data_IF_947783688708
#
_entry.id   IF_947783688708
#
_cell.length_a   1.000
_cell.length_b   1.000
_cell.length_c   1.000
_cell.angle_alpha   90.00
_cell.angle_beta   90.00
_cell.angle_gamma   90.00
#
_symmetry.space_group_name_H-M   'P 1'
#
loop_
_entity.id
_entity.type
_entity.pdbx_description
1 polymer ?
#
# COMPACT_ATOMS: atom_id res chain seq x y z
N UNK A 1 -8.28 23.08 -4.97
CA UNK A 1 -7.95 23.45 -3.54
C UNK A 1 -8.33 21.62 -2.84
N UNK A 2 -7.62 21.63 -1.58
CA UNK A 2 -7.35 20.08 -1.04
C UNK A 2 -9.18 19.51 -0.91
N UNK A 3 -9.71 18.36 -0.99
CA UNK A 3 -11.16 17.95 -0.72
C UNK A 3 -10.73 17.41 0.76
N UNK A 4 -12.12 16.83 1.28
CA UNK A 4 -11.91 16.23 2.35
C UNK A 4 -11.45 14.38 2.29
N UNK A 5 -11.77 14.11 0.98
CA UNK A 5 -11.08 13.23 0.52
C UNK A 5 -9.37 12.81 0.61
N UNK A 6 -9.17 13.93 -0.02
CA UNK A 6 -7.44 14.13 -0.15
C UNK A 6 -7.26 14.12 1.32
N UNK A 7 -7.43 14.75 2.42
CA UNK A 7 -7.00 14.76 3.41
C UNK A 7 -7.29 13.29 4.47
N UNK A 8 -8.53 12.73 4.03
CA UNK A 8 -8.41 11.65 4.60
C UNK A 8 -7.75 10.64 3.97
N UNK A 9 -7.59 10.86 2.72
CA UNK A 9 -6.24 9.84 2.12
C UNK A 9 -5.11 9.89 2.62
N UNK A 10 -4.34 11.26 3.14
CA UNK A 10 -3.50 11.62 3.63
C UNK A 10 -2.82 10.70 5.07
N UNK A 11 -4.54 11.10 5.87
CA UNK A 11 -4.09 10.56 6.91
C UNK A 11 -4.51 9.06 7.21
N UNK A 12 -5.04 8.81 6.66
CA UNK A 12 -5.30 7.10 6.20
C UNK A 12 -3.98 6.44 5.67
N UNK A 13 -2.94 7.27 4.72
CA UNK A 13 -1.81 6.40 4.76
C UNK A 13 -0.73 6.72 5.71
N UNK A 14 -0.64 7.68 6.31
CA UNK A 14 0.16 7.57 7.42
C UNK A 14 -0.42 6.70 8.40
N UNK A 15 -1.55 6.41 8.38
CA UNK A 15 -2.16 5.23 9.50
C UNK A 15 -1.04 3.98 8.97
N UNK A 16 -1.48 3.88 7.74
CA UNK A 16 -0.74 2.62 6.87
C UNK A 16 0.33 2.89 7.31
N UNK A 17 1.34 3.39 7.02
CA UNK A 17 2.34 3.92 7.54
C UNK A 17 3.09 3.75 8.76
N UNK A 18 2.26 3.58 9.87
CA UNK A 18 2.69 3.37 11.49
C UNK A 18 1.98 1.62 11.42
N UNK A 19 1.31 1.02 10.38
CA UNK A 19 1.39 -0.39 10.86
C UNK A 19 -0.57 0.00 11.58
N UNK A 20 -1.21 1.18 11.98
CA UNK A 20 -2.48 1.01 12.44
C UNK A 20 -3.73 0.80 11.60
N UNK A 21 -3.78 -0.42 11.01
CA UNK A 21 -4.91 -0.65 10.20
C UNK A 21 -5.94 -1.54 10.21
N UNK A 22 -5.35 -1.97 11.70
CA UNK A 22 -6.57 -3.46 11.93
C UNK A 22 -7.86 -2.76 12.77
N UNK A 23 -8.52 -1.38 12.50
CA UNK A 23 -9.46 -0.62 13.23
C UNK A 23 -10.44 -0.85 12.16
N UNK A 24 -11.84 -0.84 13.20
CA UNK A 24 -13.09 -0.50 12.47
C UNK A 24 -13.33 0.59 11.56
N UNK A 25 -13.14 1.95 11.91
CA UNK A 25 -13.03 3.41 11.59
C UNK A 25 -11.54 3.16 10.38
N UNK A 26 -10.63 2.57 10.58
CA UNK A 26 -9.97 2.24 9.46
C UNK A 26 -10.57 2.20 8.08
N UNK A 27 -11.09 1.19 8.45
CA UNK A 27 -11.37 0.61 7.22
C UNK A 27 -13.00 0.70 7.00
N UNK A 28 -13.53 1.77 7.47
CA UNK A 28 -14.61 2.29 7.57
C UNK A 28 -14.87 3.31 6.85
N UNK A 29 -13.43 3.91 6.88
CA UNK A 29 -13.23 5.52 6.29
C UNK A 29 -12.67 4.94 4.39
N UNK A 30 -11.27 3.75 4.66
CA UNK A 30 -11.32 3.39 3.06
C UNK A 30 -12.61 3.26 2.45
N UNK A 31 -13.47 2.53 2.53
CA UNK A 31 -14.89 2.57 1.86
C UNK A 31 -15.67 3.12 2.04
N UNK A 32 -15.62 4.27 2.73
CA UNK A 32 -16.76 5.23 2.51
C UNK A 32 -15.91 6.13 1.40
N UNK A 33 -14.26 6.92 1.78
CA UNK A 33 -14.53 7.40 0.75
C UNK A 33 -13.53 6.94 -0.41
N UNK A 34 -13.71 5.82 -1.00
CA UNK A 34 -12.86 4.78 -1.77
C UNK A 34 -11.52 4.87 -2.02
N UNK A 35 -10.59 5.13 -0.65
CA UNK A 35 -9.44 5.01 -0.37
C UNK A 35 -8.90 3.61 -0.38
N UNK A 36 -7.11 3.68 -1.16
CA UNK A 36 -6.37 2.19 -1.39
C UNK A 36 -5.59 3.10 -0.61
N UNK A 37 -4.42 2.22 0.31
CA UNK A 37 -3.21 2.92 0.74
C UNK A 37 -2.31 1.71 0.21
N UNK A 38 -1.30 1.96 0.55
CA UNK A 38 -0.06 1.21 0.21
C UNK A 38 0.98 1.22 1.07
N UNK A 39 1.36 -0.03 1.85
CA UNK A 39 2.35 0.01 3.03
C UNK A 39 3.64 -0.52 2.03
N UNK A 40 5.16 -0.43 1.95
CA UNK A 40 6.06 -0.86 0.94
C UNK A 40 6.89 -1.26 2.75
N UNK A 41 7.74 -2.71 2.14
CA UNK A 41 8.41 -2.65 3.58
C UNK A 41 9.42 -3.91 2.44
N UNK A 42 10.93 -3.93 3.16
CA UNK A 42 11.76 -5.17 2.98
C UNK A 42 11.65 -6.01 3.92
N UNK A 43 11.79 -7.04 3.79
CA UNK A 43 12.35 -8.10 4.75
C UNK A 43 13.37 -8.26 5.34
N UNK A 44 14.31 -7.76 4.75
CA UNK A 44 15.73 -7.71 5.26
C UNK A 44 16.48 -6.29 4.49
N UNK A 45 17.55 -6.22 5.20
CA UNK A 45 18.10 -4.99 3.97
C UNK A 45 18.90 -6.03 3.28
N UNK A 46 19.86 -5.59 2.05
CA UNK A 46 20.15 -5.60 1.00
C UNK A 46 21.33 -7.05 1.35
N UNK A 47 22.31 -6.80 2.19
CA UNK A 47 23.05 -7.38 2.58
C UNK A 47 22.55 -8.85 3.41
N UNK A 48 21.52 -8.71 4.29
CA UNK A 48 21.13 -9.82 5.13
C UNK A 48 20.38 -10.83 3.82
N UNK A 49 19.92 -10.19 3.06
CA UNK A 49 18.75 -10.89 2.09
C UNK A 49 19.63 -11.87 0.81
N UNK A 50 21.03 -10.93 0.67
CA UNK A 50 22.13 -11.79 -0.14
C UNK A 50 22.36 -12.88 0.50
N UNK A 51 22.39 -12.94 1.79
CA UNK A 51 22.72 -14.05 2.56
C UNK A 51 22.27 -15.53 2.94
N UNK A 52 20.63 -14.69 3.06
CA UNK A 52 19.81 -15.50 3.31
C UNK A 52 19.27 -15.80 1.86
N UNK A 53 19.79 -16.10 0.76
CA UNK A 53 19.62 -16.09 -0.86
C UNK A 53 17.94 -15.93 -1.21
N UNK A 54 17.31 -14.84 -0.16
CA UNK A 54 15.76 -14.41 -0.27
C UNK A 54 15.51 -14.12 -1.26
N UNK A 55 15.30 -14.58 -2.68
CA UNK A 55 14.82 -13.76 -3.69
C UNK A 55 13.50 -12.60 -3.78
N UNK A 56 12.51 -12.60 -2.98
CA UNK A 56 11.42 -11.81 -2.63
C UNK A 56 11.32 -10.69 -1.56
N UNK A 57 12.39 -10.18 -1.48
CA UNK A 57 12.99 -9.18 -0.37
C UNK A 57 12.17 -7.95 -0.08
N UNK A 58 11.33 -7.87 -1.23
CA UNK A 58 10.64 -6.33 -1.61
C UNK A 58 9.42 -6.75 -1.85
N UNK A 59 8.47 -6.42 -0.41
CA UNK A 59 7.27 -6.39 -0.06
C UNK A 59 6.56 -5.14 -0.27
N UNK A 60 5.28 -4.88 -0.73
CA UNK A 60 3.91 -4.17 -0.30
C UNK A 60 2.98 -4.76 -0.09
N UNK A 61 1.77 -4.35 1.05
CA UNK A 61 0.66 -4.89 1.22
C UNK A 61 -0.25 -3.46 0.68
N UNK A 62 -1.24 -3.40 -0.33
CA UNK A 62 -2.31 -3.05 -0.63
C UNK A 62 -3.65 -2.62 -0.01
N UNK A 63 -3.77 -1.90 1.04
CA UNK A 63 -5.27 -1.88 1.80
C UNK A 63 -6.48 -1.09 0.83
N UNK A 64 -6.96 -1.89 0.19
CA UNK A 64 -8.58 -1.27 -0.95
C UNK A 64 -9.24 -1.67 0.05
N UNK A 65 -10.45 -0.62 -0.40
CA UNK A 65 -12.15 -0.57 -0.10
C UNK A 65 -12.48 -1.83 0.12
N UNK A 66 -12.16 -2.99 -0.94
CA UNK A 66 -12.38 -4.80 -0.89
C UNK A 66 -11.66 -5.06 0.20
N UNK A 67 -10.94 -4.97 0.82
CA UNK A 67 -10.00 -5.49 1.57
C UNK A 67 -8.94 -4.92 2.31
N UNK A 68 -9.82 -3.72 2.95
CA UNK A 68 -8.87 -3.39 4.00
C UNK A 68 -8.40 -3.52 5.42
N UNK A 69 -8.74 -4.49 5.71
CA UNK A 69 -8.07 -4.87 7.13
C UNK A 69 -7.21 -5.70 7.05
N UNK A 70 -6.93 -6.68 6.03
CA UNK A 70 -5.50 -7.46 5.64
C UNK A 70 -4.87 -6.67 4.36
N UNK A 71 -5.38 -6.29 3.24
CA UNK A 71 -4.91 -6.10 2.65
C UNK A 71 -4.49 -6.99 1.67
N UNK A 72 -3.43 -6.53 0.73
CA UNK A 72 -3.13 -7.72 -0.32
C UNK A 72 -1.51 -7.72 -0.33
N UNK A 73 -1.13 -8.45 0.03
CA UNK A 73 0.30 -8.46 0.43
C UNK A 73 0.90 -9.03 -1.34
N UNK A 74 2.12 -8.68 -1.87
CA UNK A 74 2.77 -8.39 -2.91
C UNK A 74 4.14 -8.48 -2.80
N UNK A 75 4.70 -9.30 -3.41
CA UNK A 75 6.30 -9.58 -3.02
C UNK A 75 7.07 -9.66 -4.41
N UNK A 76 8.03 -8.76 -4.74
CA UNK A 76 8.91 -8.83 -5.80
C UNK A 76 10.26 -9.22 -5.50
N UNK A 77 10.86 -9.26 -6.48
CA UNK A 77 12.55 -9.61 -6.33
C UNK A 77 13.49 -8.58 -6.39
N UNK A 78 12.93 -7.12 -7.39
CA UNK A 78 14.00 -6.09 -7.07
C UNK A 78 12.89 -5.16 -6.85
N UNK A 79 13.19 -3.76 -6.09
CA UNK A 79 12.47 -2.37 -5.96
C UNK A 79 11.85 -1.90 -7.05
N UNK A 80 12.59 -2.31 -8.16
CA UNK A 80 11.92 -1.54 -9.55
C UNK A 80 10.82 -2.24 -10.01
N UNK A 81 10.87 -3.45 -9.59
CA UNK A 81 9.57 -4.35 -9.75
C UNK A 81 8.50 -3.65 -8.90
N UNK A 82 8.30 -3.77 -7.99
CA UNK A 82 7.36 -3.15 -6.65
C UNK A 82 7.34 -2.01 -7.15
N UNK A 83 8.15 -0.94 -7.59
CA UNK A 83 7.53 0.32 -8.21
C UNK A 83 6.91 0.33 -9.44
N UNK A 84 7.36 -0.32 -10.36
CA UNK A 84 6.32 -0.51 -11.44
C UNK A 84 5.20 -1.08 -11.05
N UNK A 85 4.96 -1.50 -10.25
CA UNK A 85 3.54 -2.44 -9.80
C UNK A 85 2.68 -1.13 -8.98
N UNK A 86 3.51 -0.34 -8.22
CA UNK A 86 2.85 0.77 -7.55
C UNK A 86 2.28 1.56 -8.92
N UNK A 87 3.16 2.65 -9.64
CA UNK A 87 2.61 3.07 -10.58
C UNK A 87 1.31 2.17 -11.60
N UNK A 88 1.68 1.46 -11.69
CA UNK A 88 0.25 0.89 -12.66
C UNK A 88 -0.85 0.96 -11.76
N UNK A 89 -0.84 0.66 -10.08
CA UNK A 89 -2.19 0.83 -9.58
C UNK A 89 -2.31 1.94 -9.76
N UNK A 90 -1.71 3.44 -9.20
CA UNK A 90 -2.31 4.44 -9.50
C UNK A 90 -2.92 4.93 -10.80
N UNK A 91 -2.08 4.39 -12.01
CA UNK A 91 -2.73 4.46 -13.26
C UNK A 91 -4.03 3.69 -13.26
N UNK A 92 -4.33 3.04 -13.07
CA UNK A 92 -6.03 2.38 -13.28
C UNK A 92 -6.69 3.18 -12.30
N UNK A 93 -6.49 3.81 -11.24
CA UNK A 93 -7.28 4.73 -10.45
C UNK A 93 -7.17 5.85 -10.69
N UNK A 94 -6.61 6.59 -11.69
CA UNK A 94 -6.62 7.68 -12.39
C UNK A 94 -7.65 7.36 -13.78
N UNK A 95 -7.76 6.27 -14.21
CA UNK A 95 -8.53 6.09 -15.22
C UNK A 95 -9.85 5.83 -15.13
N UNK A 96 -10.35 5.80 -13.88
CA UNK A 96 -11.70 5.35 -13.54
C UNK A 96 -12.40 6.61 -13.04
N UNK A 97 -11.59 7.70 -12.73
CA UNK A 97 -12.06 8.86 -12.71
C UNK A 97 -12.62 10.02 -14.17
N UNK A 98 -11.96 9.55 -15.39
CA UNK A 98 -11.76 10.01 -16.62
C UNK A 98 -13.22 10.00 -17.39
#
# INVERSE_FOLDING_TARGET
MMTDRDVVQALLQEMTDRCSTCGYAFATAMKHFSITTIYTYDKFDPEEAALFDEPLNYGLIVHSPEYPEHGQRHEFTTEEERERFIDELQLLKGAEHA
#
